data_IF_310175780370
#
_entry.id   IF_310175780370
#
_cell.length_a   1.000
_cell.length_b   1.000
_cell.length_c   1.000
_cell.angle_alpha   90.00
_cell.angle_beta   90.00
_cell.angle_gamma   90.00
#
_symmetry.space_group_name_H-M   'P 1'
#
loop_
_entity.id
_entity.type
_entity.pdbx_description
1 polymer ?
#
# COMPACT_ATOMS: atom_id res chain seq x y z
N UNK A 1 -10.76 -26.27 -17.31
CA UNK A 1 -11.57 -26.39 -16.32
C UNK A 1 -12.46 -25.82 -16.88
N UNK A 2 -13.66 -26.35 -17.50
CA UNK A 2 -14.23 -26.20 -18.87
C UNK A 2 -15.68 -25.68 -17.96
N UNK A 3 -16.03 -26.07 -17.04
CA UNK A 3 -17.29 -25.28 -16.54
C UNK A 3 -17.56 -24.56 -16.14
N UNK A 4 -16.24 -23.64 -15.46
CA UNK A 4 -16.07 -22.69 -15.10
C UNK A 4 -15.13 -21.55 -16.54
N UNK A 5 -14.37 -21.90 -17.48
CA UNK A 5 -14.06 -21.74 -18.99
C UNK A 5 -14.77 -21.27 -19.54
N UNK A 6 -15.95 -22.36 -19.97
CA UNK A 6 -17.39 -22.49 -20.48
C UNK A 6 -18.50 -21.16 -19.97
N UNK A 7 -17.99 -21.13 -18.71
CA UNK A 7 -18.99 -19.92 -18.19
C UNK A 7 -18.01 -18.85 -18.23
N UNK A 8 -16.92 -18.23 -18.55
CA UNK A 8 -16.25 -17.44 -19.03
C UNK A 8 -15.56 -16.88 -17.65
N UNK A 9 -15.67 -17.41 -16.39
CA UNK A 9 -15.17 -17.11 -15.10
C UNK A 9 -13.58 -17.20 -15.16
N UNK A 10 -13.22 -18.64 -15.47
CA UNK A 10 -12.15 -19.17 -15.54
C UNK A 10 -10.89 -18.97 -16.50
N UNK A 11 -9.89 -19.18 -16.64
CA UNK A 11 -8.87 -19.55 -18.15
C UNK A 11 -7.69 -20.30 -17.48
N UNK A 12 -7.67 -21.53 -18.12
CA UNK A 12 -6.53 -22.53 -17.58
C UNK A 12 -5.05 -22.09 -18.46
N UNK A 13 -4.06 -22.36 -17.43
CA UNK A 13 -2.58 -22.15 -17.99
C UNK A 13 -1.58 -22.96 -17.18
N UNK A 14 -1.21 -23.88 -18.00
CA UNK A 14 -0.29 -24.62 -18.60
C UNK A 14 1.15 -23.89 -18.08
N UNK A 15 1.41 -24.26 -16.65
CA UNK A 15 2.63 -24.10 -15.92
C UNK A 15 3.45 -22.59 -16.10
N UNK A 16 3.17 -22.01 -15.32
CA UNK A 16 4.13 -21.13 -14.15
C UNK A 16 2.86 -20.15 -13.25
N UNK A 17 1.89 -21.15 -12.83
CA UNK A 17 0.87 -20.77 -11.86
C UNK A 17 1.33 -21.67 -10.58
N UNK A 18 2.18 -20.78 -9.72
CA UNK A 18 2.37 -20.83 -8.72
C UNK A 18 1.36 -20.53 -7.53
N UNK A 19 1.18 -21.73 -6.73
CA UNK A 19 -0.21 -21.09 -5.39
C UNK A 19 0.14 -20.01 -4.80
N UNK A 20 -0.97 -18.51 -4.96
CA UNK A 20 -0.49 -17.39 -4.38
C UNK A 20 -1.02 -17.86 -3.20
N UNK A 21 0.52 -17.48 -2.47
CA UNK A 21 1.08 -17.95 -1.08
C UNK A 21 0.42 -16.95 -0.45
N UNK A 22 -0.04 -16.78 0.48
CA UNK A 22 -0.22 -15.59 1.28
C UNK A 22 0.73 -14.68 1.47
N UNK A 23 0.87 -13.52 1.58
CA UNK A 23 2.03 -12.97 1.67
C UNK A 23 2.26 -13.53 3.18
N UNK A 24 3.74 -13.52 3.67
CA UNK A 24 4.34 -13.77 4.80
C UNK A 24 4.60 -11.93 5.55
N UNK A 25 3.40 -11.93 5.75
CA UNK A 25 2.90 -10.41 6.75
C UNK A 25 2.73 -10.33 7.85
N UNK A 26 3.33 -9.78 8.53
CA UNK A 26 2.57 -9.98 10.01
C UNK A 26 0.95 -9.02 10.60
N UNK A 27 0.00 -9.61 11.08
CA UNK A 27 -1.16 -9.16 11.13
C UNK A 27 -1.11 -7.84 11.85
N UNK A 28 -1.74 -6.86 11.52
CA UNK A 28 -1.65 -5.78 11.50
C UNK A 28 -2.03 -5.51 13.07
N UNK A 29 -1.62 -5.13 14.08
CA UNK A 29 -2.11 -4.60 15.83
C UNK A 29 -2.08 -3.33 15.62
N UNK A 30 -1.35 -2.67 15.18
CA UNK A 30 -1.38 -1.26 15.64
C UNK A 30 -1.53 -0.05 14.47
N UNK A 31 -2.27 0.89 14.48
CA UNK A 31 -2.13 2.41 14.29
C UNK A 31 -1.22 3.15 14.21
N UNK A 32 -1.03 3.73 13.42
CA UNK A 32 -0.18 5.28 13.48
C UNK A 32 -1.16 6.12 14.32
N UNK A 33 -1.24 6.56 15.14
CA UNK A 33 -1.54 7.73 16.16
C UNK A 33 -0.41 9.29 15.74
N UNK A 34 -1.33 9.60 15.19
CA UNK A 34 -1.18 10.87 14.22
C UNK A 34 -1.69 11.98 14.44
N UNK A 35 -1.21 12.99 15.46
CA UNK A 35 -1.71 14.62 15.31
C UNK A 35 -1.76 15.11 14.41
N UNK A 36 -2.95 15.66 13.96
CA UNK A 36 -3.55 16.73 12.58
C UNK A 36 -2.43 17.45 12.96
N UNK A 37 -1.22 18.13 12.61
CA UNK A 37 -0.29 19.11 12.56
C UNK A 37 -0.22 19.48 11.22
N UNK A 38 -1.12 20.97 11.21
CA UNK A 38 -1.03 21.96 10.32
C UNK A 38 0.46 22.96 11.18
N UNK A 39 1.04 23.45 9.98
CA UNK A 39 0.80 23.58 8.26
C UNK A 39 1.70 22.62 7.71
N UNK A 40 1.07 22.29 6.23
CA UNK A 40 2.48 21.48 5.50
C UNK A 40 3.44 21.55 5.81
N UNK A 41 4.54 20.37 5.83
CA UNK A 41 5.76 20.80 5.89
C UNK A 41 6.35 20.63 4.48
N UNK A 42 7.57 20.34 4.15
CA UNK A 42 8.46 20.14 3.29
C UNK A 42 8.39 18.54 2.72
N UNK A 43 8.12 18.20 3.40
CA UNK A 43 7.82 16.10 2.98
C UNK A 43 6.17 16.32 3.11
N UNK A 44 5.16 17.51 3.40
CA UNK A 44 3.50 16.96 2.95
C UNK A 44 3.28 17.86 1.78
N UNK A 45 4.48 18.59 1.03
CA UNK A 45 4.51 18.55 -0.70
C UNK A 45 5.30 17.61 -1.02
N UNK A 46 6.23 17.06 -0.93
CA UNK A 46 6.45 15.97 -1.41
C UNK A 46 5.76 14.58 -1.49
N UNK A 47 4.63 14.70 -0.56
CA UNK A 47 3.45 13.63 -0.37
C UNK A 47 2.19 14.24 -1.83
N UNK A 48 1.95 15.72 -1.65
CA UNK A 48 1.28 15.81 -2.86
C UNK A 48 1.69 15.91 -3.99
N UNK A 49 2.59 16.22 -4.44
CA UNK A 49 3.55 15.61 -5.48
C UNK A 49 3.75 14.06 -6.12
N UNK A 50 4.29 13.20 -5.02
CA UNK A 50 4.22 12.06 -5.46
C UNK A 50 2.74 11.36 -5.63
N UNK A 51 1.79 11.80 -4.82
CA UNK A 51 0.49 11.57 -5.15
C UNK A 51 -0.08 11.78 -6.39
N UNK A 52 -0.10 13.29 -6.94
CA UNK A 52 -0.22 13.44 -8.45
C UNK A 52 0.30 13.02 -9.49
N UNK A 53 2.11 12.43 -9.07
CA UNK A 53 2.61 11.44 -10.29
C UNK A 53 1.75 10.09 -10.58
N UNK A 54 2.01 9.76 -8.78
CA UNK A 54 0.94 8.39 -8.85
C UNK A 54 -0.69 8.58 -9.66
N UNK A 55 -1.21 9.41 -9.25
CA UNK A 55 -2.67 9.36 -10.19
C UNK A 55 -2.28 9.50 -11.69
N UNK A 56 -1.10 10.05 -12.27
CA UNK A 56 -1.13 9.99 -13.72
C UNK A 56 -0.35 8.92 -14.16
N UNK A 57 0.29 8.18 -13.57
CA UNK A 57 1.05 6.96 -13.65
C UNK A 57 0.02 5.70 -14.02
N UNK A 58 -1.02 5.56 -12.75
CA UNK A 58 -2.12 4.66 -12.71
C UNK A 58 -3.23 4.72 -14.01
N UNK A 59 -3.16 6.35 -14.40
CA UNK A 59 -4.12 6.56 -15.45
C UNK A 59 -3.52 6.17 -16.98
N UNK A 60 -1.97 6.14 -16.69
CA UNK A 60 -1.36 6.24 -18.10
C UNK A 60 0.03 4.86 -18.38
N UNK A 61 -0.10 4.14 -17.55
CA UNK A 61 0.76 2.90 -17.45
C UNK A 61 0.05 1.70 -16.42
N UNK A 62 0.26 0.50 -16.96
CA UNK A 62 -0.33 -0.86 -16.50
C UNK A 62 0.48 -0.65 -15.41
N UNK A 63 -0.47 -1.34 -14.35
CA UNK A 63 -0.50 -1.72 -13.06
C UNK A 63 1.12 -2.20 -12.52
N UNK A 64 1.76 -3.09 -13.13
CA UNK A 64 2.87 -3.68 -13.17
C UNK A 64 4.16 -2.84 -13.36
N UNK A 65 4.14 -1.70 -14.36
CA UNK A 65 5.43 -0.79 -14.49
C UNK A 65 5.00 0.51 -13.17
N UNK A 66 3.85 0.49 -12.70
CA UNK A 66 3.49 1.42 -11.56
C UNK A 66 4.49 0.85 -10.23
N UNK A 67 3.86 -0.16 -9.79
CA UNK A 67 4.72 -1.28 -9.10
C UNK A 67 6.07 -1.83 -9.09
N UNK A 68 6.47 -1.84 -10.78
CA UNK A 68 8.04 -2.37 -10.89
C UNK A 68 9.22 -2.11 -9.91
N UNK A 69 9.09 -0.38 -9.88
CA UNK A 69 9.99 0.50 -8.85
C UNK A 69 10.37 -0.12 -7.30
N UNK A 70 8.69 0.20 -6.88
CA UNK A 70 8.79 -0.47 -5.33
C UNK A 70 9.26 -1.82 -5.33
N UNK A 71 8.90 -2.85 -6.30
CA UNK A 71 9.44 -3.96 -6.10
C UNK A 71 10.67 -4.45 -6.41
N UNK A 72 11.46 -3.21 -6.83
CA UNK A 72 13.00 -3.95 -7.08
C UNK A 72 13.63 -3.12 -6.10
N UNK A 73 12.96 -2.26 -5.40
CA UNK A 73 13.56 -1.59 -4.17
C UNK A 73 13.36 -2.09 -2.85
N UNK A 74 12.24 -2.81 -2.76
CA UNK A 74 12.20 -3.83 -2.03
C UNK A 74 12.85 -4.88 -1.65
N UNK A 75 13.21 -5.50 -2.86
CA UNK A 75 14.27 -6.91 -3.00
C UNK A 75 15.47 -6.11 -2.97
N UNK A 76 16.07 -5.07 -2.75
CA UNK A 76 17.61 -4.76 -2.63
C UNK A 76 17.28 -4.67 -1.13
N UNK A 77 16.81 -3.77 -0.54
CA UNK A 77 16.27 -3.31 0.98
C UNK A 77 15.61 -4.55 1.97
N UNK A 78 15.20 -5.23 1.08
CA UNK A 78 14.31 -6.20 2.32
C UNK A 78 13.28 -6.23 2.98
N UNK A 79 12.54 -7.17 3.73
CA UNK A 79 11.20 -6.41 4.29
C UNK A 79 11.69 -5.76 5.75
N UNK A 80 10.28 -4.50 6.00
CA UNK A 80 10.18 -3.46 7.06
C UNK A 80 10.59 -4.27 8.14
N UNK A 81 11.47 -3.82 9.09
CA UNK A 81 11.62 -4.80 10.40
C UNK A 81 10.43 -4.55 11.71
N UNK A 82 10.43 -5.26 12.25
CA UNK A 82 9.23 -5.80 13.22
C UNK A 82 9.48 -4.80 14.44
N UNK A 83 11.30 -4.54 15.05
CA UNK A 83 11.36 -4.31 16.18
C UNK A 83 11.40 -2.64 16.78
N UNK A 84 10.45 -1.93 16.91
CA UNK A 84 10.22 -1.03 17.15
C UNK A 84 10.16 0.16 16.58
N UNK A 85 8.38 0.77 15.79
CA UNK A 85 9.03 1.71 14.92
C UNK A 85 9.40 2.66 15.56
N UNK A 86 10.78 3.13 14.47
CA UNK A 86 11.34 4.16 15.03
C UNK A 86 10.85 5.49 14.78
N UNK A 87 10.88 6.63 15.66
CA UNK A 87 10.68 8.14 15.80
C UNK A 87 10.28 8.57 14.78
N UNK A 88 11.19 7.86 13.28
CA UNK A 88 10.94 8.71 12.02
C UNK A 88 9.70 8.42 11.18
N UNK A 89 9.00 7.55 12.02
CA UNK A 89 7.47 7.23 11.14
C UNK A 89 6.53 8.31 11.33
N UNK A 90 6.67 8.87 12.59
CA UNK A 90 5.49 9.60 13.20
C UNK A 90 5.21 11.25 12.54
N UNK A 91 6.74 11.64 12.18
CA UNK A 91 6.73 13.04 11.37
C UNK A 91 6.18 12.51 9.94
N UNK A 92 6.51 11.74 9.37
CA UNK A 92 6.38 11.29 7.99
C UNK A 92 4.66 10.64 7.98
N UNK A 93 4.03 9.68 8.93
CA UNK A 93 2.15 10.01 8.78
C UNK A 93 2.26 11.20 9.00
N UNK A 94 2.31 12.26 9.65
CA UNK A 94 1.60 13.39 9.73
C UNK A 94 1.63 14.25 8.65
N UNK A 95 2.93 14.25 8.30
CA UNK A 95 2.86 14.94 6.80
C UNK A 95 2.04 14.26 5.74
N UNK A 96 1.85 12.68 5.90
CA UNK A 96 1.04 12.18 4.79
C UNK A 96 -0.40 12.31 5.18
N UNK A 97 -0.92 12.49 5.85
CA UNK A 97 -2.47 13.33 6.60
C UNK A 97 -2.61 14.28 6.23
N UNK A 98 -1.92 15.02 6.70
CA UNK A 98 -1.63 17.04 6.23
C UNK A 98 -2.26 16.74 4.66
N UNK A 99 -1.45 16.15 3.50
CA UNK A 99 -1.57 16.19 2.72
C UNK A 99 -2.68 15.68 2.29
N UNK A 100 -3.37 14.77 2.70
CA UNK A 100 -4.51 13.85 2.33
C UNK A 100 -5.94 14.89 2.31
N UNK A 101 -5.73 15.64 3.22
CA UNK A 101 -7.22 16.57 3.38
C UNK A 101 -7.61 16.93 2.29
N UNK A 102 -6.60 17.62 0.93
CA UNK A 102 -6.59 17.88 -0.10
C UNK A 102 -7.51 17.62 -0.71
N UNK A 103 -7.85 15.47 -0.76
CA UNK A 103 -8.74 14.89 -1.25
C UNK A 103 -9.67 14.16 -0.78
N UNK A 104 -11.13 13.91 -1.22
CA UNK A 104 -11.96 13.20 -1.07
C UNK A 104 -11.48 11.63 -0.72
N UNK A 105 -12.06 11.27 0.76
CA UNK A 105 -11.41 9.67 0.93
C UNK A 105 -11.80 8.48 0.59
N UNK A 106 -12.70 8.56 -0.49
CA UNK A 106 -13.10 7.47 -1.64
C UNK A 106 -11.86 7.41 -3.05
N UNK A 107 -11.81 6.06 -2.93
CA UNK A 107 -11.19 6.04 -4.17
C UNK A 107 -9.94 5.65 -4.25
N UNK A 108 -9.08 6.39 -3.45
CA UNK A 108 -7.55 6.75 -3.43
C UNK A 108 -6.56 6.36 -2.85
N UNK A 109 -7.03 4.53 -1.77
CA UNK A 109 -6.30 3.95 -0.89
C UNK A 109 -4.56 3.62 -2.07
N UNK A 110 -4.81 2.65 -3.04
CA UNK A 110 -3.82 2.26 -4.11
C UNK A 110 -2.96 3.50 -4.28
N UNK A 111 -3.51 4.84 -4.77
CA UNK A 111 -2.77 6.29 -4.81
C UNK A 111 -2.06 6.38 -3.83
N UNK A 112 -2.70 6.50 -2.77
CA UNK A 112 -2.20 6.98 -1.51
C UNK A 112 -0.81 6.41 -1.21
N UNK A 113 -1.18 4.72 -0.89
CA UNK A 113 -0.37 4.04 -0.59
C UNK A 113 0.81 3.78 -1.54
N UNK A 114 0.68 3.87 -2.90
CA UNK A 114 1.34 3.81 -4.00
C UNK A 114 2.65 5.35 -3.83
N UNK A 115 1.81 6.45 -3.53
CA UNK A 115 2.20 7.52 -3.03
C UNK A 115 3.45 7.81 -2.08
N UNK A 116 2.94 7.20 -0.91
CA UNK A 116 3.33 6.60 0.46
C UNK A 116 4.73 5.88 0.40
N UNK A 117 4.80 4.84 -0.31
CA UNK A 117 6.10 4.14 -0.24
C UNK A 117 7.33 4.94 -1.35
N UNK A 118 6.60 5.45 -2.37
CA UNK A 118 7.47 6.09 -3.13
C UNK A 118 8.12 7.21 -2.48
N UNK A 119 7.78 7.87 -1.67
CA UNK A 119 8.49 9.05 -0.63
C UNK A 119 9.35 8.27 0.35
N UNK A 120 8.75 7.20 1.11
CA UNK A 120 9.11 6.23 2.41
C UNK A 120 10.66 6.11 1.58
N UNK A 121 10.45 4.83 0.21
CA UNK A 121 11.87 4.63 0.06
C UNK A 121 12.84 5.60 -0.55
N UNK A 122 12.18 6.80 -1.01
CA UNK A 122 12.68 7.79 -1.09
C UNK A 122 13.54 8.14 0.02
N UNK A 123 13.02 8.05 1.00
CA UNK A 123 14.22 8.34 2.26
C UNK A 123 14.97 7.15 2.67
N UNK A 124 14.83 6.10 2.18
CA UNK A 124 15.80 4.51 2.85
C UNK A 124 14.95 4.14 4.17
N UNK A 125 13.54 4.47 4.02
CA UNK A 125 12.88 4.14 4.98
C UNK A 125 11.71 2.29 4.03
N UNK A 126 12.20 1.38 5.60
CA UNK A 126 11.88 0.25 4.78
C UNK A 126 10.17 -0.34 5.60
N UNK A 127 9.27 -0.38 4.79
CA UNK A 127 7.83 -0.64 4.58
C UNK A 127 7.33 -1.53 3.77
N UNK A 128 6.05 -2.77 3.50
CA UNK A 128 6.09 -3.08 2.83
C UNK A 128 4.33 -2.38 2.05
N UNK A 129 3.97 -2.73 0.90
CA UNK A 129 2.74 -2.00 0.23
C UNK A 129 2.18 -3.31 0.38
N UNK A 130 0.55 -3.67 0.92
CA UNK A 130 -0.22 -4.14 1.11
C UNK A 130 -1.23 -4.18 0.13
N UNK A 131 -1.55 -5.35 -0.50
CA UNK A 131 -3.31 -5.25 -0.78
C UNK A 131 -3.97 -6.22 -1.12
N UNK A 132 -5.22 -6.06 0.10
CA UNK A 132 -6.17 -7.09 0.26
C UNK A 132 -7.75 -6.95 -0.06
N UNK A 133 -8.39 -8.30 0.23
CA UNK A 133 -9.48 -8.13 -0.18
C UNK A 133 -10.28 -8.46 0.46
N UNK A 134 -11.42 -8.08 0.69
CA UNK A 134 -12.74 -8.74 1.35
C UNK A 134 -13.81 -8.99 0.25
N UNK A 135 -14.60 -10.59 0.72
CA UNK A 135 -15.33 -11.18 0.16
C UNK A 135 -16.89 -10.80 0.23
N UNK A 136 -17.35 -10.13 1.50
CA UNK A 136 -18.43 -9.75 1.36
C UNK A 136 -18.89 -8.39 2.14
N UNK A 137 -19.35 -7.27 1.55
CA UNK A 137 -19.33 -7.14 -0.16
C UNK A 137 -18.22 -7.42 -0.34
N UNK A 138 -17.57 -7.72 -1.93
CA UNK A 138 -16.33 -7.59 -2.26
C UNK A 138 -16.01 -6.18 -2.75
N UNK A 139 -14.76 -6.07 -2.25
CA UNK A 139 -14.18 -4.92 -2.02
C UNK A 139 -12.65 -5.08 -1.87
N UNK A 140 -12.01 -4.54 -2.68
CA UNK A 140 -10.07 -4.23 -2.72
C UNK A 140 -9.62 -3.64 -1.42
N UNK A 141 -8.45 -3.16 -1.21
CA UNK A 141 -7.91 -2.63 -0.07
C UNK A 141 -6.55 -2.61 -0.21
N UNK A 142 -5.50 -1.03 -0.47
CA UNK A 142 -4.33 -0.71 -0.30
C UNK A 142 -3.77 -0.04 0.66
N UNK A 143 -2.78 -0.63 1.60
CA UNK A 143 -2.59 -0.22 2.87
C UNK A 143 -0.48 0.11 2.65
N UNK A 144 -0.14 0.23 3.55
CA UNK A 144 1.34 0.55 3.87
C UNK A 144 1.76 -0.04 5.51
N UNK A 145 2.38 -1.24 5.67
CA UNK A 145 2.96 -1.28 6.52
C UNK A 145 4.04 -1.62 7.11
N UNK A 146 4.74 -1.96 8.26
CA UNK A 146 6.11 -2.08 9.03
C UNK A 146 5.79 -2.92 10.22
N UNK A 147 6.09 -3.78 9.59
CA UNK A 147 6.11 -4.96 10.99
C UNK A 147 4.49 -5.18 11.80
N UNK A 148 4.11 -5.09 12.86
CA UNK A 148 2.61 -5.17 13.07
C UNK A 148 1.82 -3.58 12.86
N UNK A 149 2.34 -2.84 12.32
CA UNK A 149 1.91 -1.35 12.17
C UNK A 149 1.59 -0.55 11.00
N UNK A 150 0.06 -0.34 10.68
CA UNK A 150 -0.26 0.39 9.76
C UNK A 150 0.11 1.77 9.54
N UNK A 151 0.59 2.03 8.58
CA UNK A 151 1.38 3.25 8.65
C UNK A 151 0.84 4.89 7.76
N UNK A 152 -0.35 4.36 7.10
CA UNK A 152 -1.00 5.59 6.38
C UNK A 152 -2.46 5.48 6.24
N UNK A 153 -3.15 4.03 7.37
CA UNK A 153 -4.73 4.22 7.04
C UNK A 153 -4.70 3.71 9.00
N UNK A 154 -6.26 3.24 9.24
CA UNK A 154 -6.26 2.87 11.12
C UNK A 154 -6.63 1.28 10.51
N UNK A 155 -6.88 0.45 11.22
CA UNK A 155 -7.06 -0.34 11.39
C UNK A 155 -8.29 -0.99 11.40
N UNK A 156 -9.27 -0.22 12.21
CA UNK A 156 -10.50 -0.46 11.56
C UNK A 156 -11.09 -0.50 9.71
N UNK A 157 -10.40 0.66 9.01
CA UNK A 157 -10.73 0.11 7.49
C UNK A 157 -9.86 -1.44 7.23
N UNK A 158 -8.71 -1.38 7.80
CA UNK A 158 -8.03 -2.73 6.85
C UNK A 158 -8.55 -3.81 7.27
N UNK A 159 -9.13 -4.14 8.80
CA UNK A 159 -9.38 -5.59 9.63
C UNK A 159 -9.90 -6.64 8.90
N UNK A 160 -10.89 -6.32 7.58
CA UNK A 160 -11.86 -7.12 7.35
C UNK A 160 -11.14 -7.09 5.97
N UNK A 161 -10.10 -7.11 5.30
CA UNK A 161 -9.44 -7.31 4.39
C UNK A 161 -7.95 -8.69 4.55
N UNK A 162 -8.42 -9.01 3.57
CA UNK A 162 -7.30 -10.63 3.84
C UNK A 162 -6.25 -9.96 2.73
N UNK A 163 -4.58 -10.17 3.01
CA UNK A 163 -3.79 -9.61 2.37
C UNK A 163 -3.32 -10.63 0.97
N UNK A 164 -3.39 -10.26 -0.09
CA UNK A 164 -3.23 -11.03 -1.20
C UNK A 164 -1.97 -11.02 -2.15
N UNK A 165 -1.19 -9.69 -1.73
CA UNK A 165 -0.07 -9.25 -2.59
C UNK A 165 0.77 -8.54 -0.89
N UNK A 166 1.93 -8.98 -1.35
CA UNK A 166 2.63 -7.73 -0.11
C UNK A 166 4.11 -7.34 -1.03
N UNK A 167 4.81 -6.08 -0.92
CA UNK A 167 5.87 -5.80 -1.97
C UNK A 167 6.49 -5.12 -1.16
#
# INVERSE_FOLDING_TARGET
MSSLIDAGILVEDDAVGGIMRPPAILPATKEMSVERVWPISGLGLRFIIAQIETVIALRTRTFSNVLRPIADHARIVGPGRTAGLDPEWKPFASAFFASSVLRPKSGHCLTDSIAFMRVAQSLGLKAELVLGVCATPFSAHCWVQAGGHVLNDRLENIRNFEPILTI
#
